data_IF_247162659114
#
_entry.id   IF_247162659114
#
_cell.length_a   1.000
_cell.length_b   1.000
_cell.length_c   1.000
_cell.angle_alpha   90.00
_cell.angle_beta   90.00
_cell.angle_gamma   90.00
#
_symmetry.space_group_name_H-M   'P 1'
#
loop_
_entity.id
_entity.type
_entity.pdbx_description
1 polymer ?
#
# COMPACT_ATOMS: atom_id res chain seq x y z
N UNK A 1 10.50 -39.78 -12.09
CA UNK A 1 10.80 -38.62 -11.54
C UNK A 1 10.10 -37.79 -10.66
N UNK A 2 8.81 -38.18 -10.25
CA UNK A 2 8.44 -36.47 -10.15
C UNK A 2 9.00 -35.43 -9.29
N UNK A 3 8.90 -34.44 -10.03
CA UNK A 3 9.15 -32.83 -9.56
C UNK A 3 8.71 -33.00 -7.76
N UNK A 4 9.74 -32.74 -7.15
CA UNK A 4 8.77 -32.68 -5.86
C UNK A 4 8.82 -30.83 -6.43
N UNK A 5 7.20 -31.14 -6.23
CA UNK A 5 6.91 -28.96 -6.27
C UNK A 5 7.54 -28.82 -4.49
N UNK A 6 8.16 -27.66 -4.61
CA UNK A 6 8.55 -27.20 -3.54
C UNK A 6 7.14 -26.77 -2.51
N UNK A 7 7.44 -26.77 -1.51
CA UNK A 7 6.23 -26.72 -0.73
C UNK A 7 6.39 -24.95 -0.87
N UNK A 8 5.22 -24.34 -1.24
CA UNK A 8 4.90 -23.02 -0.77
C UNK A 8 4.79 -22.63 0.56
N UNK A 9 5.49 -21.68 0.95
CA UNK A 9 5.07 -20.91 2.11
C UNK A 9 4.89 -19.36 2.13
N UNK A 10 4.01 -18.85 2.88
CA UNK A 10 3.77 -17.47 2.61
C UNK A 10 3.89 -16.41 3.93
N UNK A 11 4.26 -15.50 3.84
CA UNK A 11 4.28 -14.73 4.96
C UNK A 11 3.81 -12.97 4.70
N UNK A 12 3.71 -12.80 6.25
CA UNK A 12 2.91 -11.58 6.54
C UNK A 12 3.63 -10.82 7.12
N UNK A 13 4.48 -9.31 6.38
CA UNK A 13 5.13 -8.64 7.29
C UNK A 13 4.10 -7.43 8.12
N UNK A 14 3.91 -7.19 9.35
CA UNK A 14 3.24 -6.14 9.96
C UNK A 14 4.19 -5.21 10.73
N UNK A 15 3.75 -3.99 9.62
CA UNK A 15 4.53 -2.72 10.09
C UNK A 15 3.86 -1.69 11.63
N UNK A 16 4.16 -1.86 12.10
CA UNK A 16 3.09 -1.17 13.54
C UNK A 16 3.87 0.44 13.77
N UNK A 17 2.78 1.09 15.23
CA UNK A 17 3.40 2.20 15.63
C UNK A 17 4.78 1.77 16.43
N UNK A 18 5.09 0.89 16.94
CA UNK A 18 6.13 0.03 17.89
C UNK A 18 6.87 -0.96 17.31
N UNK A 19 6.90 -1.43 16.16
CA UNK A 19 7.88 -1.93 15.60
C UNK A 19 7.17 -2.75 14.32
N UNK A 20 8.25 -3.92 14.22
CA UNK A 20 7.49 -4.63 13.18
C UNK A 20 6.97 -6.45 13.49
N UNK A 21 6.55 -6.93 13.12
CA UNK A 21 6.68 -8.71 13.33
C UNK A 21 6.07 -9.25 11.41
N UNK A 22 7.08 -10.63 11.91
CA UNK A 22 6.87 -11.36 10.90
C UNK A 22 5.88 -12.34 10.84
N UNK A 23 4.69 -13.09 10.24
CA UNK A 23 4.02 -14.13 10.42
C UNK A 23 4.42 -15.27 9.35
N UNK A 24 4.83 -16.63 9.43
CA UNK A 24 5.06 -17.28 8.15
C UNK A 24 3.77 -18.15 8.27
N UNK A 25 2.86 -19.01 7.26
CA UNK A 25 2.28 -20.12 7.30
C UNK A 25 2.31 -21.06 5.92
N UNK A 26 1.96 -21.80 6.24
CA UNK A 26 1.96 -23.15 4.83
C UNK A 26 0.69 -23.08 4.21
N UNK A 27 -1.00 -22.66 4.81
CA UNK A 27 -1.73 -22.50 4.46
C UNK A 27 -2.45 -21.71 4.35
N UNK A 28 -1.72 -20.57 5.02
CA UNK A 28 -2.76 -19.38 5.31
C UNK A 28 -3.90 -18.85 6.17
N UNK A 29 -3.84 -19.81 7.02
CA UNK A 29 -4.97 -20.17 8.28
C UNK A 29 -4.22 -20.50 9.38
N UNK A 30 -3.24 -21.10 9.25
CA UNK A 30 -2.54 -21.20 11.02
C UNK A 30 -1.03 -20.41 10.56
N UNK A 31 -0.76 -19.57 11.48
CA UNK A 31 0.35 -18.41 11.36
C UNK A 31 1.08 -18.36 12.47
N UNK A 32 2.36 -18.72 12.46
CA UNK A 32 3.77 -18.54 13.08
C UNK A 32 4.37 -17.27 13.12
N UNK A 33 4.39 -16.70 14.18
CA UNK A 33 4.66 -14.64 14.87
C UNK A 33 6.34 -15.14 15.06
N UNK A 34 7.08 -14.08 14.43
CA UNK A 34 8.44 -13.70 14.57
C UNK A 34 8.68 -12.16 14.93
N UNK A 35 9.45 -11.54 15.75
CA UNK A 35 9.73 -10.30 16.17
C UNK A 35 9.23 -9.93 17.55
N UNK A 36 9.19 -8.52 18.17
CA UNK A 36 9.23 -7.44 17.15
C UNK A 36 10.67 -7.18 16.47
N UNK A 37 10.64 -6.67 15.53
CA UNK A 37 11.72 -5.95 14.91
C UNK A 37 11.93 -4.70 14.81
N UNK A 38 12.60 -3.90 14.93
CA UNK A 38 12.75 -2.59 15.16
C UNK A 38 11.59 -1.94 16.58
N UNK A 39 12.11 -2.61 17.44
CA UNK A 39 11.00 -2.47 18.92
C UNK A 39 11.29 -0.70 19.30
N UNK A 40 10.06 -0.69 19.43
CA UNK A 40 9.75 1.12 19.55
C UNK A 40 10.49 2.49 18.38
N UNK A 41 10.66 1.28 17.37
CA UNK A 41 10.57 2.50 15.93
C UNK A 41 9.32 1.87 15.46
N UNK A 42 8.69 3.14 14.49
CA UNK A 42 7.29 3.58 13.85
C UNK A 42 7.96 2.55 12.39
N UNK A 43 6.82 1.80 12.18
CA UNK A 43 7.26 1.13 10.54
C UNK A 43 6.08 1.68 9.89
N UNK A 44 6.12 2.70 9.13
CA UNK A 44 5.32 3.19 7.85
C UNK A 44 5.23 2.55 6.84
N UNK A 45 6.08 1.77 6.39
CA UNK A 45 5.84 0.96 4.83
C UNK A 45 6.57 -0.16 4.74
N UNK A 46 6.32 -1.21 4.41
CA UNK A 46 7.01 -2.07 4.01
C UNK A 46 6.79 -2.50 2.25
N UNK A 47 7.62 -3.28 1.42
CA UNK A 47 8.02 -3.85 0.86
C UNK A 47 8.91 -5.32 0.74
N UNK A 48 8.35 -5.87 -0.37
CA UNK A 48 8.20 -7.78 -0.62
C UNK A 48 9.02 -7.57 -1.91
N UNK A 49 10.22 -7.61 -2.10
CA UNK A 49 10.82 -8.43 -3.32
C UNK A 49 10.96 -9.76 -3.39
N UNK A 50 9.90 -10.24 -4.29
CA UNK A 50 10.22 -11.53 -4.49
C UNK A 50 11.03 -12.20 -6.10
N UNK A 51 11.31 -10.76 -6.71
CA UNK A 51 11.89 -11.06 -7.90
C UNK A 51 13.08 -11.89 -8.41
N UNK A 52 13.44 -12.02 -9.27
CA UNK A 52 14.73 -12.27 -9.76
C UNK A 52 15.37 -13.80 -9.06
N UNK A 53 14.45 -14.54 -7.94
CA UNK A 53 14.38 -15.58 -7.04
C UNK A 53 15.62 -15.11 -5.57
N UNK A 54 15.34 -13.63 -5.39
CA UNK A 54 15.43 -13.28 -4.18
C UNK A 54 13.94 -12.72 -3.27
N UNK A 55 14.42 -12.99 -1.84
CA UNK A 55 12.96 -12.63 -0.92
C UNK A 55 13.92 -11.51 -0.26
N UNK A 56 13.53 -10.41 -0.85
CA UNK A 56 13.97 -8.93 0.47
C UNK A 56 12.78 -8.51 1.13
N UNK A 57 12.89 -8.02 2.09
CA UNK A 57 11.79 -7.46 2.70
C UNK A 57 12.60 -5.83 3.06
N UNK A 58 12.59 -4.93 2.79
CA UNK A 58 12.42 -3.54 2.30
C UNK A 58 11.55 -2.92 3.48
N UNK A 59 11.77 -2.42 4.82
CA UNK A 59 11.08 -1.84 5.65
C UNK A 59 11.49 -0.24 5.78
N UNK A 60 10.72 0.80 5.71
CA UNK A 60 10.75 2.13 6.16
C UNK A 60 10.81 2.06 7.46
N UNK A 61 11.77 2.77 8.36
CA UNK A 61 11.84 2.86 9.52
C UNK A 61 11.59 4.46 9.84
N UNK A 62 10.78 4.64 11.18
CA UNK A 62 10.82 6.40 11.85
C UNK A 62 11.19 6.02 13.18
N UNK A 63 12.34 5.88 13.85
CA UNK A 63 12.80 6.50 15.30
C UNK A 63 12.47 7.64 15.66
N UNK A 64 12.06 7.59 16.81
CA UNK A 64 11.69 9.40 17.20
C UNK A 64 13.00 9.56 17.77
N UNK A 65 13.99 8.87 17.99
CA UNK A 65 15.44 9.58 18.79
C UNK A 65 16.39 9.80 17.45
N UNK A 66 16.55 8.83 16.19
CA UNK A 66 17.59 8.42 15.30
C UNK A 66 16.87 9.15 13.66
N UNK A 67 15.67 9.58 13.80
CA UNK A 67 14.77 9.90 12.50
C UNK A 67 14.44 9.02 11.47
N UNK A 68 14.34 8.82 10.52
CA UNK A 68 13.93 7.82 9.31
C UNK A 68 15.05 7.36 8.59
N UNK A 69 14.62 6.24 8.36
CA UNK A 69 15.42 5.12 7.36
C UNK A 69 14.82 4.29 6.21
N UNK A 70 15.25 3.62 5.95
CA UNK A 70 15.16 2.41 5.09
C UNK A 70 15.90 1.13 5.14
N UNK A 71 15.55 0.10 5.96
CA UNK A 71 16.66 -0.94 6.66
C UNK A 71 16.10 -2.23 4.97
N UNK A 72 16.76 -3.13 4.73
CA UNK A 72 16.38 -4.26 4.53
C UNK A 72 16.94 -5.12 5.45
N UNK A 73 16.17 -7.07 4.82
CA UNK A 73 16.72 -7.98 4.96
C UNK A 73 16.32 -9.42 3.80
N UNK A 74 17.55 -9.94 3.33
CA UNK A 74 17.70 -10.99 2.55
C UNK A 74 17.21 -12.10 3.01
N UNK A 75 17.09 -12.54 4.64
CA UNK A 75 17.24 -13.49 5.49
C UNK A 75 15.76 -13.79 6.44
N UNK A 76 14.63 -12.77 5.69
CA UNK A 76 13.70 -13.05 6.65
C UNK A 76 13.35 -12.40 7.59
N UNK A 77 14.21 -11.61 8.18
CA UNK A 77 14.00 -10.88 9.18
C UNK A 77 15.00 -11.56 10.65
N UNK A 78 16.38 -12.31 10.06
CA UNK A 78 17.14 -13.01 10.83
C UNK A 78 18.08 -11.63 11.00
N UNK A 79 18.63 -10.86 10.21
CA UNK A 79 19.40 -9.63 10.17
C UNK A 79 18.52 -8.50 9.45
N UNK A 80 19.52 -6.96 9.56
CA UNK A 80 19.44 -6.37 9.21
C UNK A 80 20.01 -5.25 8.38
N UNK A 81 20.01 -4.65 7.56
CA UNK A 81 20.84 -3.81 6.45
C UNK A 81 20.58 -2.56 6.73
N UNK A 82 21.67 -1.48 6.97
CA UNK A 82 20.85 -0.06 7.16
C UNK A 82 22.29 0.36 6.25
N UNK A 83 22.19 0.80 4.91
CA UNK A 83 23.30 1.70 4.43
C UNK A 83 23.84 2.73 5.45
N UNK A 84 24.78 2.57 5.07
CA UNK A 84 26.32 3.78 5.53
C UNK A 84 25.55 5.17 5.56
N UNK A 85 24.52 5.58 4.69
CA UNK A 85 24.63 7.07 4.20
C UNK A 85 23.36 7.44 4.63
N UNK A 86 22.44 6.33 4.93
CA UNK A 86 20.57 5.99 4.57
C UNK A 86 20.64 5.95 2.95
N UNK A 87 19.52 5.08 2.95
CA UNK A 87 18.69 4.96 1.82
C UNK A 87 18.16 5.89 0.81
N UNK A 88 17.82 7.08 1.27
CA UNK A 88 17.05 8.09 1.07
C UNK A 88 17.84 9.08 1.92
N UNK A 89 18.45 10.78 0.86
CA UNK A 89 18.90 11.45 1.32
C UNK A 89 18.58 12.53 0.52
N UNK A 90 18.36 13.45 0.89
CA UNK A 90 17.41 15.14 0.29
C UNK A 90 18.90 15.88 -0.27
N UNK A 91 18.95 15.80 -1.60
CA UNK A 91 20.02 16.89 -2.13
C UNK A 91 19.96 18.64 -1.38
N UNK A 92 21.16 18.46 -0.78
CA UNK A 92 21.63 19.62 -0.22
C UNK A 92 20.59 21.03 -0.57
N UNK A 93 20.30 21.25 -2.04
CA UNK A 93 20.04 22.66 -2.48
C UNK A 93 18.10 22.33 -2.40
N UNK A 94 17.56 21.12 -1.65
CA UNK A 94 16.37 21.41 -1.19
C UNK A 94 15.93 22.01 -0.39
N UNK A 95 16.89 21.75 1.13
CA UNK A 95 16.58 22.16 2.12
C UNK A 95 15.82 21.67 2.46
N UNK A 96 15.41 20.43 1.85
CA UNK A 96 14.44 19.25 2.65
C UNK A 96 15.28 18.47 3.45
N UNK A 97 14.45 17.20 4.39
CA UNK A 97 14.71 16.11 4.95
C UNK A 97 13.79 15.02 4.92
N UNK A 98 13.95 13.84 5.34
CA UNK A 98 13.20 12.73 4.84
C UNK A 98 12.56 12.92 6.73
N UNK A 99 10.84 12.66 6.97
CA UNK A 99 10.40 12.50 8.04
C UNK A 99 9.64 11.16 8.08
N UNK A 100 9.12 11.01 6.51
CA UNK A 100 8.49 9.73 6.55
C UNK A 100 8.42 8.95 5.25
N UNK A 101 8.82 7.75 5.22
CA UNK A 101 8.81 6.31 4.29
C UNK A 101 7.25 6.26 4.26
N UNK A 102 6.43 6.68 3.35
CA UNK A 102 4.56 6.07 3.24
C UNK A 102 4.52 4.72 2.78
N UNK A 103 5.28 4.75 1.63
CA UNK A 103 5.40 3.60 0.86
C UNK A 103 6.89 3.20 0.34
N UNK A 104 6.91 1.78 0.03
CA UNK A 104 8.22 1.23 -0.69
C UNK A 104 7.45 -0.04 -1.46
N UNK A 105 7.65 0.25 -3.11
CA UNK A 105 6.86 -0.79 -3.90
C UNK A 105 7.94 -1.08 -4.52
N UNK A 106 8.27 -2.63 -4.79
CA UNK A 106 9.27 -3.19 -6.07
C UNK A 106 8.62 -3.11 -7.31
N UNK A 107 9.21 -2.94 -8.00
CA UNK A 107 8.98 -2.53 -9.36
C UNK A 107 8.46 -3.75 -9.82
N UNK A 108 7.91 -4.07 -11.11
CA UNK A 108 7.66 -5.04 -11.92
C UNK A 108 8.44 -6.08 -12.37
N UNK A 109 8.14 -7.47 -12.30
CA UNK A 109 9.39 -8.35 -12.46
C UNK A 109 10.63 -8.51 -13.89
N UNK A 110 10.29 -7.50 -14.95
CA UNK A 110 11.33 -7.02 -16.31
C UNK A 110 11.98 -6.03 -15.54
N UNK A 111 11.55 -5.19 -14.18
CA UNK A 111 13.12 -4.27 -14.06
C UNK A 111 12.83 -4.77 -12.06
N UNK A 112 13.73 -5.71 -11.94
CA UNK A 112 13.93 -6.43 -10.27
C UNK A 112 14.39 -5.82 -9.59
N UNK A 113 15.57 -4.63 -10.06
CA UNK A 113 16.76 -3.90 -9.52
C UNK A 113 15.87 -2.67 -9.18
N UNK A 114 14.52 -2.17 -9.63
CA UNK A 114 13.99 -1.40 -9.38
C UNK A 114 12.90 -1.07 -8.50
N UNK A 115 13.27 -0.18 -7.41
CA UNK A 115 12.31 -0.21 -6.14
C UNK A 115 11.82 1.41 -6.24
N UNK A 116 10.34 1.47 -5.60
CA UNK A 116 10.06 2.96 -5.67
C UNK A 116 9.73 3.28 -4.32
N UNK A 117 9.68 4.39 -4.05
CA UNK A 117 9.36 4.80 -2.42
C UNK A 117 8.71 6.79 -2.37
N UNK A 118 7.90 6.47 -1.94
CA UNK A 118 7.04 7.29 -1.53
C UNK A 118 7.06 7.98 -0.30
N UNK A 119 7.65 9.20 0.38
CA UNK A 119 8.12 9.76 1.11
C UNK A 119 7.07 11.12 1.55
N UNK A 120 7.50 11.43 3.02
CA UNK A 120 7.32 13.07 3.30
C UNK A 120 8.84 13.58 3.70
N UNK A 121 9.01 15.13 3.47
CA UNK A 121 7.44 15.85 2.17
C UNK A 121 7.83 15.23 0.93
N UNK A 122 6.49 15.25 0.55
CA UNK A 122 5.49 14.92 -0.40
C UNK A 122 6.96 14.75 -1.21
N UNK A 123 6.98 13.51 -2.03
CA UNK A 123 8.72 13.23 -2.92
C UNK A 123 8.51 11.73 -3.03
N UNK A 124 8.52 11.61 -4.71
CA UNK A 124 8.99 10.22 -5.27
C UNK A 124 10.53 10.16 -5.23
N UNK A 125 10.88 8.87 -5.32
CA UNK A 125 11.93 8.14 -5.03
C UNK A 125 12.39 6.98 -5.70
N UNK A 126 13.49 6.61 -6.47
CA UNK A 126 13.83 5.41 -7.02
C UNK A 126 14.97 4.89 -6.88
N UNK A 127 15.27 3.81 -6.72
CA UNK A 127 16.40 2.81 -6.69
C UNK A 127 16.01 1.94 -7.90
N UNK A 128 16.95 1.74 -8.26
CA UNK A 128 18.03 0.94 -9.03
C UNK A 128 18.77 -0.44 -8.79
N UNK A 129 19.05 -0.31 -7.59
CA UNK A 129 20.27 -1.54 -6.74
C UNK A 129 19.63 -2.34 -5.93
N UNK A 130 18.14 -2.26 -5.85
CA UNK A 130 16.99 -2.91 -5.49
C UNK A 130 16.62 -2.43 -3.53
N UNK A 131 16.79 -1.32 -3.36
CA UNK A 131 17.06 -0.62 -2.74
C UNK A 131 18.15 -0.18 -1.35
N UNK A 132 18.83 -0.47 -1.84
CA UNK A 132 20.10 -0.08 -1.13
C UNK A 132 20.22 1.53 -1.18
N UNK A 133 20.19 2.58 -2.50
CA UNK A 133 20.32 3.91 -2.36
C UNK A 133 18.88 4.27 -3.75
N UNK A 134 18.76 5.26 -2.84
CA UNK A 134 17.16 6.19 -3.43
C UNK A 134 18.00 7.10 -4.24
N UNK A 135 17.68 7.30 -5.35
CA UNK A 135 17.56 9.07 -5.85
C UNK A 135 16.38 9.84 -6.19
N UNK A 136 16.10 11.13 -5.46
CA UNK A 136 14.78 11.59 -5.99
C UNK A 136 14.42 12.06 -7.27
N UNK A 137 13.18 11.80 -7.04
CA UNK A 137 12.38 11.94 -8.86
C UNK A 137 12.41 13.63 -8.82
N UNK A 138 13.23 14.05 -9.37
CA UNK A 138 13.02 15.60 -9.88
C UNK A 138 11.77 16.08 -10.52
N UNK A 139 11.57 15.16 -11.88
CA UNK A 139 9.99 16.01 -12.13
C UNK A 139 9.06 16.16 -11.15
N UNK A 140 9.15 15.28 -10.18
CA UNK A 140 7.77 15.45 -9.53
C UNK A 140 8.11 16.77 -8.48
N UNK A 141 8.98 16.67 -7.47
CA UNK A 141 10.17 17.68 -7.07
C UNK A 141 10.33 19.15 -7.18
N UNK A 142 10.40 19.48 -8.65
CA UNK A 142 10.71 20.70 -9.39
C UNK A 142 9.33 20.99 -9.96
N UNK A 143 7.99 19.80 -9.56
CA UNK A 143 6.58 20.11 -10.17
C UNK A 143 6.12 21.71 -10.18
N UNK A 144 5.57 22.43 -10.63
CA UNK A 144 4.88 24.13 -10.17
C UNK A 144 3.95 24.00 -9.46
N UNK A 145 3.04 22.96 -9.26
CA UNK A 145 2.02 22.39 -8.01
C UNK A 145 2.60 22.11 -6.90
N UNK A 146 4.51 21.72 -6.80
CA UNK A 146 4.47 21.04 -5.58
C UNK A 146 4.69 22.14 -4.37
N UNK A 147 4.43 23.80 -4.06
CA UNK A 147 4.55 24.65 -3.22
C UNK A 147 3.37 24.45 -2.87
N UNK A 148 2.21 24.43 -3.19
CA UNK A 148 0.60 24.18 -2.89
C UNK A 148 -0.10 22.77 -2.71
N UNK A 149 0.82 21.82 -2.93
CA UNK A 149 0.15 20.22 -2.17
C UNK A 149 -0.19 20.91 -0.34
N UNK A 150 -0.80 20.29 0.29
CA UNK A 150 -1.46 20.25 1.51
C UNK A 150 -0.82 19.16 1.90
N UNK A 151 -1.16 19.42 3.01
CA UNK A 151 -1.38 17.94 4.51
C UNK A 151 -2.63 17.22 5.10
N UNK A 152 -2.62 15.85 4.64
CA UNK A 152 -3.75 15.51 4.90
C UNK A 152 -3.43 15.55 6.67
N UNK A 153 -4.29 14.99 7.60
CA UNK A 153 -4.45 14.42 8.74
C UNK A 153 -3.65 13.59 8.95
N UNK A 154 -2.74 12.44 7.91
CA UNK A 154 -2.24 11.62 8.66
C UNK A 154 -0.38 12.66 8.07
N UNK A 155 -0.12 13.71 7.49
CA UNK A 155 1.13 14.66 6.93
C UNK A 155 0.61 14.43 5.66
N UNK A 156 1.82 15.21 5.16
CA UNK A 156 2.21 15.18 3.58
C UNK A 156 2.42 13.94 3.04
N UNK A 157 1.82 13.14 2.25
CA UNK A 157 2.28 12.06 1.95
C UNK A 157 2.13 11.46 0.49
N UNK A 158 3.61 11.20 -0.18
CA UNK A 158 3.16 10.42 -1.71
C UNK A 158 2.93 9.17 -1.03
N UNK A 159 2.69 8.43 -1.81
CA UNK A 159 2.16 7.17 -1.90
C UNK A 159 1.44 6.15 -2.91
N UNK A 160 0.82 4.99 -2.46
CA UNK A 160 0.14 4.41 -3.93
C UNK A 160 0.96 4.45 -5.16
N UNK A 161 1.95 3.92 -5.66
CA UNK A 161 2.79 3.46 -6.83
C UNK A 161 1.72 2.77 -7.41
N UNK A 162 1.58 3.18 -8.11
CA UNK A 162 1.55 2.30 -9.49
C UNK A 162 1.93 2.51 -10.79
N UNK A 163 3.14 1.27 -11.50
CA UNK A 163 4.03 1.37 -12.41
C UNK A 163 3.04 0.44 -13.54
N UNK A 164 3.61 0.48 -14.62
CA UNK A 164 3.00 -0.31 -15.91
C UNK A 164 4.34 -1.18 -16.17
N UNK A 165 4.17 -2.42 -16.32
CA UNK A 165 5.24 -3.42 -15.66
C UNK A 165 6.00 -3.96 -17.53
N UNK A 166 5.49 -2.76 -18.66
CA UNK A 166 5.63 -3.08 -19.81
C UNK A 166 6.45 -1.52 -20.60
N UNK A 167 5.73 -0.33 -19.53
CA UNK A 167 5.84 0.78 -20.80
C UNK A 167 6.47 1.84 -19.21
N UNK A 168 7.19 3.06 -19.59
CA UNK A 168 7.57 4.33 -18.61
C UNK A 168 6.69 4.95 -18.19
N UNK A 169 5.23 3.98 -18.03
CA UNK A 169 4.12 4.72 -17.14
C UNK A 169 3.98 4.83 -15.64
N UNK A 170 3.81 5.76 -15.03
CA UNK A 170 4.02 5.54 -13.15
C UNK A 170 2.97 6.28 -12.70
N UNK A 171 1.98 6.17 -12.01
CA UNK A 171 1.28 7.12 -11.04
C UNK A 171 1.78 7.51 -10.14
N UNK A 172 1.05 8.02 -9.22
CA UNK A 172 1.70 8.08 -7.55
C UNK A 172 0.05 9.31 -7.03
N UNK A 173 -0.18 8.65 -5.88
CA UNK A 173 -1.54 9.30 -5.30
C UNK A 173 -0.95 9.68 -4.28
N UNK A 174 -1.26 10.99 -4.10
CA UNK A 174 -0.89 12.35 -2.65
C UNK A 174 -1.91 12.35 -1.47
N UNK A 175 -1.71 12.67 -0.56
CA UNK A 175 -2.54 12.81 0.82
C UNK A 175 -2.01 13.76 0.77
N UNK A 176 -2.23 15.67 1.05
CA UNK A 176 -3.35 15.75 -0.08
C UNK A 176 -2.26 16.62 -1.54
N UNK A 177 -3.26 16.32 -2.73
CA UNK A 177 -2.08 16.89 -3.80
C UNK A 177 -3.47 16.05 -5.26
N UNK A 178 -3.64 14.79 -5.03
CA UNK A 178 -4.41 13.94 -5.56
C UNK A 178 -3.41 13.26 -6.62
N UNK A 179 -3.52 12.58 -7.78
CA UNK A 179 -3.59 11.83 -8.51
C UNK A 179 -2.19 12.48 -9.37
N UNK A 180 -1.02 12.24 -9.67
CA UNK A 180 -0.18 12.32 -10.79
C UNK A 180 0.19 11.21 -11.22
N UNK A 181 0.98 11.37 -12.85
CA UNK A 181 1.37 10.54 -14.04
C UNK A 181 2.15 11.28 -14.35
N UNK A 182 3.19 10.19 -14.84
CA UNK A 182 4.24 10.27 -15.61
C UNK A 182 4.04 9.15 -16.75
N UNK A 183 4.75 9.49 -18.05
CA UNK A 183 4.81 8.58 -19.04
C UNK A 183 6.11 8.56 -19.80
N UNK A 184 7.10 9.08 -19.10
CA UNK A 184 8.63 8.98 -19.07
C UNK A 184 9.59 8.52 -18.06
N UNK A 185 9.09 7.81 -17.09
CA UNK A 185 9.62 7.17 -15.99
C UNK A 185 10.09 7.85 -14.89
N UNK A 186 9.10 9.10 -14.91
CA UNK A 186 9.12 10.09 -13.80
C UNK A 186 9.88 11.38 -14.16
N UNK A 187 10.57 11.66 -15.82
CA UNK A 187 10.73 12.77 -16.46
C UNK A 187 10.01 14.12 -15.94
N UNK A 188 8.59 13.68 -15.98
CA UNK A 188 7.41 14.77 -16.03
C UNK A 188 6.69 14.02 -15.15
N UNK A 189 5.18 15.18 -15.09
CA UNK A 189 4.01 14.27 -14.33
C UNK A 189 3.13 15.52 -14.68
N UNK A 190 1.83 14.83 -14.87
CA UNK A 190 0.18 15.62 -15.10
C UNK A 190 -0.22 15.22 -14.09
N UNK A 191 -1.20 15.91 -13.70
CA UNK A 191 -2.83 15.94 -12.84
C UNK A 191 -3.44 15.15 -13.45
N UNK A 192 -3.92 14.21 -12.67
CA UNK A 192 -5.30 12.64 -13.05
C UNK A 192 -6.17 12.96 -12.46
N UNK A 193 -7.12 14.10 -12.12
CA UNK A 193 -7.91 14.38 -10.94
C UNK A 193 -9.33 14.90 -11.21
N UNK A 194 -9.34 14.60 -12.93
CA UNK A 194 -10.84 15.16 -13.04
C UNK A 194 -12.03 14.31 -12.79
N UNK A 195 -13.14 14.34 -12.07
CA UNK A 195 -14.07 13.84 -11.60
C UNK A 195 -13.92 13.37 -9.97
N UNK A 196 -13.04 13.78 -9.68
CA UNK A 196 -12.40 13.51 -7.88
C UNK A 196 -12.78 14.35 -7.22
N UNK A 197 -13.60 14.31 -5.98
CA UNK A 197 -14.16 15.62 -5.09
C UNK A 197 -13.09 15.46 -4.45
N UNK A 198 -13.11 17.43 -3.92
CA UNK A 198 -12.08 17.67 -3.06
C UNK A 198 -13.26 18.74 -2.04
N UNK A 199 -14.04 18.12 -1.63
CA UNK A 199 -15.29 18.50 -0.52
C UNK A 199 -15.00 19.87 0.90
N UNK A 200 -13.88 19.78 1.34
CA UNK A 200 -12.97 20.41 1.80
C UNK A 200 -12.09 21.39 1.29
N UNK A 201 -12.27 21.73 0.16
CA UNK A 201 -11.85 22.97 -1.02
C UNK A 201 -12.90 23.59 -1.27
N UNK A 202 -12.46 24.90 -1.74
CA UNK A 202 -13.94 25.86 -2.43
C UNK A 202 -14.25 25.17 -3.79
N UNK A 203 -13.45 24.85 -4.20
CA UNK A 203 -14.04 24.22 -5.41
C UNK A 203 -14.13 22.84 -5.48
N UNK A 204 -15.15 21.99 -5.66
CA UNK A 204 -15.46 20.79 -5.32
C UNK A 204 -14.77 19.67 -6.64
N UNK A 205 -13.92 20.17 -7.37
CA UNK A 205 -13.59 19.23 -8.89
C UNK A 205 -12.05 19.78 -8.92
N UNK A 206 -11.39 20.33 -8.43
CA UNK A 206 -10.38 21.17 -8.68
C UNK A 206 -9.12 20.37 -9.11
N UNK A 207 -8.35 21.02 -10.37
CA UNK A 207 -7.14 20.21 -10.63
C UNK A 207 -6.26 19.18 -10.06
N UNK A 208 -6.36 19.97 -8.86
CA UNK A 208 -5.05 19.25 -8.23
C UNK A 208 -5.67 19.67 -6.37
N UNK A 209 -5.31 18.56 -5.31
CA UNK A 209 -5.35 19.22 -4.05
C UNK A 209 -6.54 18.09 -3.39
N UNK A 210 -7.17 17.02 -3.98
CA UNK A 210 -7.49 15.99 -3.46
C UNK A 210 -6.87 14.82 -2.49
N UNK A 211 -7.41 15.02 -1.82
CA UNK A 211 -6.99 13.60 -0.61
C UNK A 211 -6.91 11.94 -0.96
N UNK A 212 -6.56 11.79 -1.83
CA UNK A 212 -6.78 10.34 -2.18
C UNK A 212 -5.72 9.51 -1.09
N UNK A 213 -6.54 8.66 -1.16
CA UNK A 213 -5.86 7.87 0.36
C UNK A 213 -5.84 6.21 -0.34
N UNK A 214 -5.67 5.75 -1.62
CA UNK A 214 -4.86 5.01 -2.24
C UNK A 214 -5.46 4.56 -3.70
N UNK A 215 -4.99 4.58 -4.34
CA UNK A 215 -5.11 3.84 -6.07
C UNK A 215 -4.71 2.24 -5.75
N UNK A 216 -5.20 1.39 -6.97
CA UNK A 216 -4.89 -0.02 -7.59
C UNK A 216 -5.42 0.30 -8.86
N UNK A 217 -4.43 -0.67 -9.86
CA UNK A 217 -4.81 -0.86 -11.21
C UNK A 217 -5.53 -2.09 -11.50
N UNK A 218 -6.13 -2.42 -12.09
CA UNK A 218 -6.99 -3.02 -12.86
C UNK A 218 -6.20 -4.35 -13.47
N UNK A 219 -6.27 -5.57 -13.25
CA UNK A 219 -5.20 -6.82 -13.91
C UNK A 219 -5.32 -6.82 -15.16
N UNK A 220 -6.64 -7.13 -15.98
CA UNK A 220 -6.77 -6.81 -17.12
C UNK A 220 -7.35 -5.77 -18.44
N UNK A 221 -7.53 -4.86 -17.55
CA UNK A 221 -8.29 -3.27 -18.82
C UNK A 221 -7.16 -2.23 -18.22
N UNK A 222 -5.96 -2.40 -19.47
CA UNK A 222 -4.89 -0.89 -19.50
C UNK A 222 -5.65 -0.29 -19.39
N UNK A 223 -4.94 0.67 -18.13
CA UNK A 223 -5.94 2.31 -17.62
C UNK A 223 -6.78 2.31 -16.91
N UNK A 224 -7.53 0.92 -16.49
CA UNK A 224 -8.48 0.73 -15.38
C UNK A 224 -7.58 1.06 -14.09
N UNK A 225 -7.83 2.00 -13.29
CA UNK A 225 -7.85 2.45 -11.94
C UNK A 225 -8.63 2.46 -11.01
N UNK A 226 -8.69 2.13 -9.74
CA UNK A 226 -9.82 2.00 -8.82
C UNK A 226 -8.78 3.15 -7.66
N UNK A 227 -9.70 3.90 -7.14
CA UNK A 227 -9.08 4.94 -5.97
C UNK A 227 -9.95 4.72 -4.78
N UNK A 228 -9.53 4.86 -3.75
CA UNK A 228 -10.41 5.23 -2.48
C UNK A 228 -10.14 6.97 -2.37
N UNK A 229 -10.47 7.47 -2.40
CA UNK A 229 -10.36 9.11 -1.78
C UNK A 229 -10.64 9.10 -0.51
N UNK A 230 -11.21 10.61 0.29
CA UNK A 230 -11.57 11.09 1.51
C UNK A 230 -12.89 10.74 1.35
N UNK A 231 -13.39 11.34 0.14
CA UNK A 231 -14.71 11.05 -0.22
C UNK A 231 -15.14 10.28 -1.59
N UNK A 232 -15.51 9.47 -1.56
CA UNK A 232 -15.89 8.59 -2.67
C UNK A 232 -14.87 7.14 -2.92
N UNK A 233 -15.46 6.31 -3.58
CA UNK A 233 -14.62 5.46 -4.04
C UNK A 233 -15.01 5.91 -6.08
N UNK A 234 -13.66 5.51 -6.79
CA UNK A 234 -13.60 6.09 -7.94
C UNK A 234 -12.97 4.87 -9.01
N UNK A 235 -13.36 4.89 -10.17
CA UNK A 235 -13.09 4.29 -11.32
C UNK A 235 -12.63 5.06 -12.24
N UNK A 236 -11.67 4.91 -12.83
CA UNK A 236 -11.16 5.60 -13.76
C UNK A 236 -11.04 4.08 -15.30
N UNK A 237 -11.05 4.47 -16.69
CA UNK A 237 -10.85 3.54 -17.41
C UNK A 237 -9.79 4.25 -18.58
N UNK A 238 -9.45 5.39 -17.94
CA UNK A 238 -8.62 6.06 -19.77
C UNK A 238 -7.22 6.76 -17.95
N UNK A 239 -6.03 6.08 -17.79
CA UNK A 239 -5.54 6.42 -17.01
C UNK A 239 -5.48 7.66 -15.78
N UNK A 240 -6.29 7.75 -15.55
CA UNK A 240 -6.93 8.90 -14.47
C UNK A 240 -7.16 10.52 -15.05
N UNK A 241 -7.18 10.28 -16.85
CA UNK A 241 -7.92 10.85 -17.73
C UNK A 241 -9.44 11.67 -17.17
N UNK A 242 -10.25 10.61 -16.59
CA UNK A 242 -11.60 11.56 -16.09
C UNK A 242 -11.91 10.15 -15.19
N UNK A 243 -12.46 10.27 -13.75
CA UNK A 243 -12.58 9.51 -12.90
C UNK A 243 -14.65 9.21 -12.57
N UNK A 244 -15.19 8.50 -12.08
CA UNK A 244 -16.31 8.11 -12.17
C UNK A 244 -16.72 7.16 -10.57
N UNK A 245 -17.50 7.91 -10.07
CA UNK A 245 -18.10 7.41 -8.71
C UNK A 245 -18.41 6.17 -8.93
N UNK A 246 -17.78 4.75 -8.13
CA UNK A 246 -18.56 3.34 -8.19
C UNK A 246 -18.99 3.41 -6.24
N UNK A 247 -19.46 4.11 -5.39
CA UNK A 247 -19.48 3.93 -4.64
C UNK A 247 -21.07 3.69 -4.09
N UNK A 248 -21.82 3.67 -5.41
CA UNK A 248 -22.89 3.18 -5.08
C UNK A 248 -23.29 1.63 -4.55
N UNK A 249 -24.29 1.76 -3.92
CA UNK A 249 -24.21 0.45 -2.72
C UNK A 249 -23.30 -0.30 -1.43
N UNK A 250 -22.37 0.56 -1.57
CA UNK A 250 -21.84 0.45 0.01
C UNK A 250 -22.12 1.34 1.07
N UNK A 251 -22.10 1.07 1.95
CA UNK A 251 -22.70 1.57 3.19
C UNK A 251 -21.77 2.76 3.44
N UNK A 252 -21.08 3.27 3.22
CA UNK A 252 -20.38 4.42 3.35
C UNK A 252 -19.23 4.16 2.32
N UNK A 253 -18.76 5.58 1.71
CA UNK A 253 -18.19 5.79 0.54
C UNK A 253 -16.52 6.34 0.75
N UNK A 254 -16.32 6.64 2.95
CA UNK A 254 -15.32 7.14 2.92
C UNK A 254 -14.51 5.67 3.47
N UNK A 255 -12.90 5.96 3.30
CA UNK A 255 -12.22 4.25 3.55
C UNK A 255 -11.19 4.90 3.11
N UNK A 256 -10.18 4.17 3.59
CA UNK A 256 -8.89 4.19 3.35
C UNK A 256 -8.00 3.23 2.33
N UNK A 257 -8.25 2.20 1.97
CA UNK A 257 -7.64 1.08 1.39
C UNK A 257 -8.85 0.82 -0.29
N UNK A 258 -8.29 0.58 -1.18
CA UNK A 258 -8.62 -0.09 -2.16
C UNK A 258 -7.75 -0.99 -2.62
N UNK A 259 -8.32 -2.42 -2.87
CA UNK A 259 -6.93 -3.80 -3.52
C UNK A 259 -7.99 -3.94 -4.60
N UNK A 260 -6.98 -3.97 -5.62
CA UNK A 260 -7.22 -4.69 -6.98
C UNK A 260 -6.71 -6.40 -7.08
N UNK A 261 -7.73 -7.26 -7.84
CA UNK A 261 -7.30 -8.52 -7.75
C UNK A 261 -6.24 -9.20 -8.57
N UNK A 262 -4.84 -9.62 -8.42
CA UNK A 262 -4.01 -9.61 -8.89
C UNK A 262 -3.80 -10.23 -10.81
N UNK A 263 -5.44 -10.96 -10.85
CA UNK A 263 -5.43 -11.43 -12.46
C UNK A 263 -6.85 -11.51 -12.86
N UNK A 264 -7.73 -10.94 -12.15
CA UNK A 264 -9.11 -11.21 -12.16
C UNK A 264 -9.77 -9.56 -12.63
N UNK A 265 -9.93 -9.02 -13.82
CA UNK A 265 -10.40 -7.66 -13.95
C UNK A 265 -12.03 -7.58 -13.71
N UNK A 266 -12.21 -6.25 -13.29
CA UNK A 266 -13.12 -5.82 -12.61
C UNK A 266 -13.41 -6.41 -11.34
N UNK A 267 -12.64 -7.05 -10.82
CA UNK A 267 -12.53 -7.44 -9.40
C UNK A 267 -11.53 -6.69 -8.02
N UNK A 268 -12.43 -6.23 -7.66
CA UNK A 268 -11.74 -4.96 -6.50
C UNK A 268 -12.20 -5.32 -5.12
N UNK A 269 -11.82 -5.15 -3.67
CA UNK A 269 -11.86 -4.63 -2.80
C UNK A 269 -11.93 -3.49 -2.33
N UNK A 270 -12.70 -3.18 -1.21
CA UNK A 270 -12.62 -1.98 0.17
C UNK A 270 -12.75 -2.09 1.14
N UNK A 271 -12.48 -1.71 2.09
CA UNK A 271 -13.17 -1.57 3.58
C UNK A 271 -13.73 -0.21 3.77
N UNK A 272 -14.68 -0.11 4.20
CA UNK A 272 -15.43 1.20 4.04
C UNK A 272 -15.76 1.53 5.38
N UNK A 273 -15.51 2.72 6.05
CA UNK A 273 -15.21 3.98 7.11
C UNK A 273 -16.48 4.70 6.99
N UNK A 274 -17.41 5.06 8.19
CA UNK A 274 -18.13 6.10 8.37
C UNK A 274 -16.78 7.32 8.10
N UNK A 275 -17.35 8.65 7.37
CA UNK A 275 -16.93 9.95 7.66
C UNK A 275 -16.92 10.31 8.53
N UNK A 276 -16.36 11.66 9.51
CA UNK A 276 -16.61 12.79 10.12
C UNK A 276 -16.75 11.72 11.60
N UNK A 277 -15.98 12.87 12.46
CA UNK A 277 -15.25 12.94 14.43
C UNK A 277 -14.91 11.00 14.68
N UNK A 278 -15.79 10.22 14.07
CA UNK A 278 -15.16 8.86 14.87
C UNK A 278 -14.26 7.95 13.80
N UNK A 279 -14.65 8.18 12.11
CA UNK A 279 -13.90 6.84 11.55
C UNK A 279 -13.81 5.34 11.80
N UNK A 280 -14.89 5.35 12.20
CA UNK A 280 -15.34 3.55 12.34
C UNK A 280 -16.12 3.01 11.34
N UNK A 281 -15.65 1.52 11.48
CA UNK A 281 -16.41 0.90 10.49
C UNK A 281 -18.12 1.34 10.64
N UNK A 282 -19.09 1.00 9.48
CA UNK A 282 -20.02 1.89 9.21
C UNK A 282 -21.01 0.37 10.48
N UNK A 283 -21.86 1.38 11.50
CA UNK A 283 -22.68 0.39 12.51
C UNK A 283 -21.47 -0.36 13.59
N UNK A 284 -19.93 0.24 13.90
CA UNK A 284 -18.95 -0.61 14.32
C UNK A 284 -19.02 -2.61 14.06
N UNK A 285 -19.14 -2.46 12.56
CA UNK A 285 -19.19 -3.82 12.17
C UNK A 285 -18.05 -3.60 10.98
N UNK A 286 -17.11 -4.27 11.23
CA UNK A 286 -15.92 -4.58 10.02
C UNK A 286 -16.20 -5.36 8.99
N UNK A 287 -16.05 -5.08 7.69
CA UNK A 287 -16.68 -5.81 6.74
C UNK A 287 -15.60 -5.30 5.28
N UNK A 288 -14.87 -6.24 4.38
CA UNK A 288 -14.45 -6.00 3.17
C UNK A 288 -15.97 -5.81 2.07
N UNK A 289 -15.79 -4.99 1.68
CA UNK A 289 -17.04 -4.74 0.39
C UNK A 289 -16.01 -5.43 -1.13
N UNK A 290 -17.00 -6.01 -2.39
CA UNK A 290 -15.77 -6.66 -3.08
C UNK A 290 -16.98 -6.19 -4.36
N UNK A 291 -16.20 -6.15 -5.15
CA UNK A 291 -16.91 -5.80 -6.47
C UNK A 291 -16.20 -7.39 -7.40
N UNK A 292 -17.08 -7.41 -8.47
CA UNK A 292 -16.52 -8.44 -9.67
C UNK A 292 -17.19 -7.59 -11.06
N UNK A 293 -17.85 -6.56 -11.01
CA UNK A 293 -17.83 -5.89 -12.40
C UNK A 293 -17.44 -4.55 -12.17
N UNK A 294 -15.91 -4.47 -11.81
CA UNK A 294 -15.50 -3.14 -11.75
C UNK A 294 -16.35 -1.94 -11.09
N UNK A 295 -17.20 -1.94 -10.36
CA UNK A 295 -17.70 -1.12 -9.26
C UNK A 295 -19.23 -0.59 -9.55
N UNK A 296 -20.39 -1.68 -10.55
CA UNK A 296 -21.13 -1.57 -10.74
C UNK A 296 -22.45 -2.23 -9.50
N UNK A 297 -21.89 -2.79 -8.93
CA UNK A 297 -22.10 -3.76 -7.54
C UNK A 297 -21.27 -4.13 -6.77
N UNK A 298 -21.65 -3.78 -5.25
CA UNK A 298 -20.83 -4.61 -4.50
C UNK A 298 -21.62 -5.86 -3.46
N UNK A 299 -20.54 -6.54 -2.88
CA UNK A 299 -21.23 -7.50 -1.56
C UNK A 299 -20.43 -7.48 -0.27
N UNK A 300 -20.55 -7.39 0.87
CA UNK A 300 -20.58 -7.72 2.11
C UNK A 300 -19.84 -8.76 2.19
N UNK A 301 -18.60 -9.19 2.60
CA UNK A 301 -17.73 -9.90 3.02
C UNK A 301 -17.59 -9.48 4.84
N UNK A 302 -18.15 -10.52 5.59
CA UNK A 302 -17.52 -10.33 7.08
C UNK A 302 -17.76 -11.70 7.69
N UNK A 303 -17.65 -12.81 7.08
CA UNK A 303 -17.63 -14.12 7.80
C UNK A 303 -16.10 -14.50 8.37
N UNK A 304 -16.25 -14.26 9.57
CA UNK A 304 -15.27 -14.90 9.90
C UNK A 304 -14.48 -13.27 11.03
N UNK A 305 -15.03 -12.23 10.71
CA UNK A 305 -14.78 -11.14 11.43
C UNK A 305 -15.70 -10.70 12.58
N UNK A 306 -15.00 -9.67 13.41
CA UNK A 306 -15.80 -9.53 14.43
C UNK A 306 -17.14 -8.61 14.81
N UNK A 307 -18.18 -9.18 15.20
CA UNK A 307 -19.73 -8.32 14.90
C UNK A 307 -19.48 -7.39 15.44
N UNK A 308 -18.38 -6.58 16.26
CA UNK A 308 -17.86 -5.18 17.06
C UNK A 308 -16.72 -4.79 16.91
N UNK A 309 -16.65 -3.97 15.96
CA UNK A 309 -14.84 -3.68 15.63
C UNK A 309 -14.90 -2.10 15.37
N UNK A 310 -14.52 -0.80 16.14
CA UNK A 310 -14.21 0.73 16.16
C UNK A 310 -12.88 1.01 15.54
N UNK A 311 -12.03 0.22 15.31
CA UNK A 311 -10.65 0.70 15.04
C UNK A 311 -10.78 1.11 13.56
N UNK A 312 -9.93 1.53 13.01
CA UNK A 312 -9.65 1.87 11.40
C UNK A 312 -8.61 1.25 10.55
N UNK A 313 -9.36 0.78 9.59
CA UNK A 313 -7.64 -0.12 8.64
C UNK A 313 -7.18 0.91 8.08
N UNK A 314 -6.04 1.22 7.82
CA UNK A 314 -5.05 2.28 6.96
C UNK A 314 -5.05 1.70 5.80
N UNK A 315 -4.50 2.98 5.18
CA UNK A 315 -4.78 2.78 3.68
C UNK A 315 -3.69 1.45 3.22
N UNK A 316 -2.48 1.76 3.74
CA UNK A 316 -1.46 0.34 3.76
C UNK A 316 -1.61 -0.39 4.27
N UNK A 317 -2.26 -0.73 5.58
CA UNK A 317 -2.81 -2.23 6.75
C UNK A 317 -3.86 -2.76 6.05
N UNK A 318 -3.67 -2.74 4.30
CA UNK A 318 -4.14 -4.14 3.52
C UNK A 318 -3.63 -3.96 2.75
N UNK A 319 -3.67 -5.51 1.82
CA UNK A 319 -2.88 -5.92 1.19
C UNK A 319 -3.10 -7.87 0.10
N UNK A 320 -2.75 -7.98 -0.66
CA UNK A 320 -3.38 -9.03 -1.43
C UNK A 320 -1.71 -9.82 -1.55
N UNK A 321 -2.16 -11.10 -1.34
CA UNK A 321 -1.07 -12.07 -2.34
C UNK A 321 -1.04 -12.01 -3.78
N UNK A 322 0.01 -13.47 -4.42
CA UNK A 322 -0.28 -13.39 -5.81
C UNK A 322 -0.44 -15.08 -5.59
N UNK A 323 -1.10 -15.92 -4.58
CA UNK A 323 -1.15 -17.42 -4.39
C UNK A 323 -2.81 -17.44 -5.56
N UNK A 324 -3.41 -18.72 -5.49
CA UNK A 324 -4.43 -19.24 -6.14
C UNK A 324 -4.94 -20.29 -4.97
N UNK A 325 -6.67 -19.80 -4.52
CA UNK A 325 -6.87 -18.60 -4.48
C UNK A 325 -6.46 -17.19 -4.02
N UNK A 326 -6.30 -16.01 -4.96
CA UNK A 326 -5.68 -14.62 -3.75
C UNK A 326 -6.28 -14.91 -2.30
N UNK A 327 -5.05 -14.37 -1.54
CA UNK A 327 -5.35 -13.85 -0.31
C UNK A 327 -5.24 -12.57 -0.24
N UNK A 328 -6.23 -12.38 1.18
CA UNK A 328 -6.77 -10.46 1.28
C UNK A 328 -6.28 -10.76 2.83
N UNK A 329 -5.71 -9.56 3.16
CA UNK A 329 -4.82 -9.36 4.11
C UNK A 329 -4.86 -7.76 4.88
N UNK A 330 -5.68 -7.40 6.13
CA UNK A 330 -5.96 -6.13 6.75
C UNK A 330 -5.64 -6.07 7.81
N UNK A 331 -4.84 -4.99 8.49
CA UNK A 331 -4.48 -4.59 10.14
C UNK A 331 -5.51 -3.46 10.77
N UNK A 332 -6.26 -3.64 12.30
CA UNK A 332 -6.55 -2.35 12.12
C UNK A 332 -6.01 -1.65 13.53
N UNK A 333 -6.21 -0.33 13.33
CA UNK A 333 -5.60 0.39 14.52
C UNK A 333 -5.58 0.21 16.23
N UNK A 334 -6.10 -1.23 16.39
CA UNK A 334 -6.41 -1.44 17.58
C UNK A 334 -5.74 -2.72 17.71
N UNK A 335 -4.47 -3.15 16.94
CA UNK A 335 -3.77 -4.45 16.79
C UNK A 335 -4.36 -5.81 16.50
N UNK A 336 -5.23 -5.59 15.73
CA UNK A 336 -5.67 -6.76 14.66
C UNK A 336 -5.76 -7.05 13.64
N UNK A 337 -4.99 -8.49 12.94
CA UNK A 337 -4.58 -8.58 11.89
C UNK A 337 -5.21 -10.00 11.52
N UNK A 338 -6.15 -9.73 10.44
CA UNK A 338 -6.67 -11.08 9.94
C UNK A 338 -6.00 -10.89 8.37
N UNK A 339 -6.62 -12.52 7.94
CA UNK A 339 -6.00 -12.82 6.83
C UNK A 339 -7.14 -13.70 6.53
N UNK A 340 -7.52 -13.79 4.61
CA UNK A 340 -8.14 -14.75 4.15
C UNK A 340 -7.53 -15.00 2.98
N UNK A 341 -7.99 -16.94 2.82
CA UNK A 341 -7.29 -17.74 1.89
C UNK A 341 -8.15 -17.57 0.54
N UNK A 342 -9.26 -17.22 0.36
CA UNK A 342 -10.25 -17.06 -0.41
C UNK A 342 -10.89 -16.41 -0.93
N UNK A 343 -10.09 -15.46 -1.17
CA UNK A 343 -10.71 -14.08 -2.15
C UNK A 343 -11.76 -13.08 -1.05
N UNK A 344 -11.40 -12.75 -0.17
CA UNK A 344 -12.15 -12.46 1.13
C UNK A 344 -13.68 -13.17 1.58
N UNK A 345 -14.04 -14.42 1.28
CA UNK A 345 -15.21 -15.21 1.16
C UNK A 345 -15.35 -15.49 2.89
N UNK A 346 -14.09 -15.60 3.55
CA UNK A 346 -13.99 -16.04 5.31
C UNK A 346 -12.64 -15.47 5.58
N UNK A 347 -12.41 -14.79 6.66
CA UNK A 347 -11.48 -14.33 7.38
C UNK A 347 -10.93 -15.01 8.52
N UNK A 348 -10.01 -15.40 8.89
CA UNK A 348 -8.65 -15.83 10.47
C UNK A 348 -8.47 -14.63 10.97
N UNK A 349 -8.25 -14.89 12.47
CA UNK A 349 -7.69 -13.75 13.00
C UNK A 349 -5.91 -14.23 13.24
N UNK A 350 -5.08 -13.63 12.31
CA UNK A 350 -3.75 -13.45 12.39
C UNK A 350 -2.99 -13.55 13.85
N UNK A 351 -3.16 -12.39 14.20
CA UNK A 351 -2.43 -11.63 15.61
C UNK A 351 -3.05 -10.81 16.35
N UNK A 352 -3.83 -10.91 17.83
CA UNK A 352 -4.30 -9.26 18.15
C UNK A 352 -3.19 -8.93 19.46
N UNK A 353 -3.75 -7.66 19.80
CA UNK A 353 -3.11 -7.13 20.88
C UNK A 353 -1.70 -6.36 20.13
N UNK A 354 -1.34 -6.25 19.02
CA UNK A 354 -0.06 -5.56 18.13
C UNK A 354 -0.56 -4.15 18.75
N UNK A 355 0.64 -2.79 18.83
CA UNK A 355 0.44 -1.72 18.42
C UNK A 355 -0.63 -1.33 17.07
N UNK A 356 -1.09 -0.34 17.14
CA UNK A 356 -1.38 0.18 16.42
C UNK A 356 -0.74 -0.39 14.61
N UNK A 357 -1.54 -0.88 13.85
CA UNK A 357 -1.30 -1.43 12.31
C UNK A 357 -1.05 -0.19 11.83
N UNK A 358 -0.04 -0.01 11.18
CA UNK A 358 0.32 0.79 9.57
C UNK A 358 0.23 0.22 8.62
N UNK A 359 0.82 -0.43 8.41
CA UNK A 359 0.99 -1.12 7.39
C UNK A 359 0.43 -2.95 7.39
N UNK A 360 0.63 -3.97 6.24
CA UNK A 360 0.62 -5.26 6.18
C UNK A 360 1.18 -5.45 4.24
N UNK A 361 2.28 -6.54 4.37
CA UNK A 361 2.85 -7.11 2.96
C UNK A 361 2.97 -8.52 3.13
N UNK A 362 1.71 -9.15 2.58
CA UNK A 362 2.02 -10.55 1.85
C UNK A 362 2.98 -10.66 0.72
N UNK A 363 3.36 -12.17 0.76
CA UNK A 363 4.11 -12.79 -0.42
C UNK A 363 4.03 -13.92 -0.63
N UNK A 364 3.82 -14.79 -1.42
CA UNK A 364 4.31 -15.90 -1.67
C UNK A 364 5.93 -16.36 -1.75
N UNK A 365 6.30 -17.05 -1.10
CA UNK A 365 7.72 -17.06 -0.77
C UNK A 365 8.06 -19.09 -1.52
N UNK A 366 8.71 -18.95 -2.21
CA UNK A 366 9.21 -20.51 -2.63
C UNK A 366 10.45 -21.07 -1.43
N UNK A 367 9.53 -21.83 -0.89
CA UNK A 367 10.99 -22.36 0.25
C UNK A 367 11.97 -22.86 -0.49
N UNK A 368 13.08 -22.60 -0.52
CA UNK A 368 14.12 -22.95 -0.03
C UNK A 368 14.33 -24.23 0.23
N UNK A 369 14.23 -25.67 0.67
CA UNK A 369 14.14 -26.16 1.45
C UNK A 369 15.29 -26.22 2.13
N UNK A 370 15.03 -26.27 3.29
CA UNK A 370 15.86 -26.62 4.43
C UNK A 370 16.82 -27.25 4.41
N UNK A 371 17.68 -26.39 3.90
CA UNK A 371 18.94 -27.40 3.92
C UNK A 371 20.22 -26.46 5.17
N UNK A 372 19.25 -27.15 6.00
CA UNK A 372 20.47 -27.39 7.54
C UNK A 372 20.80 -26.00 8.36
#
# INVERSE_FOLDING_TARGET
>A
MGCMATAESYILAIGTKKGMWLATSRDRKEWSLSGPHFLLSEIPSIGIDTRNGRTRILVGVRSEHWGPTVAHSDDLGASWTEPEQGAIKFPEDTEAALERVWQIYPDAESRPGVVWAGCEPISVWKSTDGGEHFELNRGLWDHPHRTEWGAGFGGPAAHSLVVDPEKDRVLVAMSTGGVYRSTDAGGSWEPRNRGIQADFLPDQYPEFGQCVHKIAADAGVEGRLYAQNHGGVYRTDNDGGNWESIAEGLPADFGFTVLAHPRRSGTAWVIPMKAESNRIPPEGKLAVHRTDDAGGSWRCLDAGLPQHEYNTVLRDAAGVDTAEPVGLYFGTRGGFVYASADEGESFTEVVSHLPDVLCVRAAVINGDGDQR
#
